data_IF_415123435080
#
_entry.id   IF_415123435080
#
_cell.length_a   1.000
_cell.length_b   1.000
_cell.length_c   1.000
_cell.angle_alpha   90.00
_cell.angle_beta   90.00
_cell.angle_gamma   90.00
#
_symmetry.space_group_name_H-M   'P 1'
#
loop_
_entity.id
_entity.type
_entity.pdbx_description
1 polymer ?
#
# COMPACT_ATOMS: atom_id res chain seq x y z
N UNK A 1 -2.29 -36.13 -53.55
CA UNK A 1 -2.62 -34.67 -53.39
C UNK A 1 -3.34 -34.40 -51.94
N UNK A 2 -3.88 -35.33 -51.75
CA UNK A 2 -4.74 -35.88 -50.26
C UNK A 2 -4.31 -35.76 -48.87
N UNK A 3 -2.64 -36.42 -48.88
CA UNK A 3 -1.83 -36.24 -47.80
C UNK A 3 -1.14 -34.83 -47.53
N UNK A 4 -0.85 -34.14 -48.48
CA UNK A 4 -0.66 -32.79 -48.60
C UNK A 4 -1.16 -31.62 -47.87
N UNK A 5 -2.58 -32.13 -47.95
CA UNK A 5 -3.62 -31.24 -47.55
C UNK A 5 -3.82 -31.65 -45.99
N UNK A 6 -3.77 -33.00 -46.09
CA UNK A 6 -3.49 -33.35 -44.61
C UNK A 6 -2.83 -32.84 -43.82
N UNK A 7 -1.65 -33.06 -43.88
CA UNK A 7 -0.32 -33.03 -43.56
C UNK A 7 -0.29 -31.47 -42.87
N UNK A 8 -0.93 -29.82 -43.96
CA UNK A 8 -1.10 -28.97 -43.57
C UNK A 8 -2.25 -28.74 -42.35
N UNK A 9 -3.44 -28.93 -42.75
CA UNK A 9 -4.15 -28.74 -41.78
C UNK A 9 -3.77 -29.52 -40.07
N UNK A 10 -2.87 -30.59 -40.07
CA UNK A 10 -2.97 -30.62 -38.83
C UNK A 10 -1.34 -29.53 -38.23
N UNK A 11 -0.53 -29.40 -39.11
CA UNK A 11 0.73 -28.48 -38.72
C UNK A 11 -0.24 -27.05 -38.16
N UNK A 12 -1.18 -26.67 -39.24
CA UNK A 12 -2.20 -25.25 -38.52
C UNK A 12 -3.07 -25.77 -37.13
N UNK A 13 -3.35 -26.91 -36.99
CA UNK A 13 -3.78 -27.09 -35.82
C UNK A 13 -2.63 -27.43 -34.63
N UNK A 14 -1.74 -27.56 -34.59
CA UNK A 14 -0.83 -27.58 -33.65
C UNK A 14 -0.06 -26.35 -33.68
N UNK A 15 0.01 -25.76 -34.80
CA UNK A 15 0.44 -24.38 -34.31
C UNK A 15 -0.39 -23.43 -33.68
N UNK A 16 -1.94 -23.76 -33.78
CA UNK A 16 -2.63 -23.26 -32.96
C UNK A 16 -3.31 -23.64 -31.55
N UNK A 17 -3.11 -24.58 -30.98
CA UNK A 17 -2.98 -25.71 -29.87
C UNK A 17 -1.55 -25.23 -28.70
N UNK A 18 -0.60 -24.81 -29.62
CA UNK A 18 0.62 -24.24 -29.06
C UNK A 18 0.50 -22.77 -28.38
N UNK A 19 -0.44 -22.03 -29.20
CA UNK A 19 -1.26 -20.69 -29.22
C UNK A 19 -1.65 -20.50 -27.98
N UNK A 20 -2.09 -21.64 -27.08
CA UNK A 20 -3.66 -21.58 -26.30
C UNK A 20 -2.66 -21.07 -24.68
N UNK A 21 -1.45 -21.79 -24.31
CA UNK A 21 -0.71 -21.73 -23.03
C UNK A 21 -0.08 -20.13 -22.96
N UNK A 22 0.14 -19.77 -23.92
CA UNK A 22 1.01 -18.34 -23.86
C UNK A 22 -0.21 -17.10 -23.36
N UNK A 23 -1.62 -17.75 -23.90
CA UNK A 23 -2.30 -16.11 -24.31
C UNK A 23 -2.74 -15.51 -22.79
N UNK A 24 -2.98 -15.62 -22.00
CA UNK A 24 -3.19 -14.90 -20.79
C UNK A 24 -1.99 -14.00 -20.30
N UNK A 25 -1.02 -14.25 -21.00
CA UNK A 25 -0.03 -13.08 -20.15
C UNK A 25 0.62 -12.11 -21.50
N UNK A 26 -0.29 -12.35 -22.51
CA UNK A 26 -0.31 -11.67 -23.92
C UNK A 26 -1.30 -10.54 -24.13
N UNK A 27 -2.17 -10.27 -22.63
CA UNK A 27 -3.51 -9.36 -22.79
C UNK A 27 -2.83 -8.00 -22.29
N UNK A 28 -1.60 -7.95 -21.56
CA UNK A 28 -1.29 -6.57 -20.82
C UNK A 28 0.13 -6.30 -20.61
N UNK A 29 0.61 -5.19 -21.46
CA UNK A 29 1.83 -4.88 -21.45
C UNK A 29 2.49 -4.04 -20.32
N UNK A 30 3.53 -4.05 -19.57
CA UNK A 30 4.27 -3.63 -18.42
C UNK A 30 4.24 -1.96 -19.32
N UNK A 31 4.01 -0.86 -18.39
CA UNK A 31 3.84 0.27 -18.36
C UNK A 31 4.95 1.16 -17.55
N UNK A 32 5.18 2.47 -17.97
CA UNK A 32 5.56 3.37 -16.63
C UNK A 32 4.38 3.77 -16.14
N UNK A 33 4.60 4.80 -15.01
CA UNK A 33 3.23 5.18 -14.60
C UNK A 33 2.66 6.55 -15.16
N UNK A 34 3.73 7.38 -15.54
CA UNK A 34 3.42 8.61 -16.58
C UNK A 34 3.08 8.12 -18.05
N UNK A 35 2.92 7.10 -18.50
CA UNK A 35 1.84 6.78 -19.60
C UNK A 35 0.60 7.10 -19.51
N UNK A 36 0.16 6.54 -17.90
CA UNK A 36 -1.41 6.80 -17.83
C UNK A 36 -1.85 7.83 -17.31
N UNK A 37 -0.97 9.05 -16.80
CA UNK A 37 -1.58 10.38 -16.46
C UNK A 37 -2.23 11.18 -17.82
N UNK A 38 -2.17 11.05 -18.89
CA UNK A 38 -2.68 11.40 -19.88
C UNK A 38 -4.21 10.87 -19.79
N UNK A 39 -4.52 9.35 -19.29
CA UNK A 39 -6.12 8.98 -19.70
C UNK A 39 -6.64 9.17 -18.82
N UNK A 40 -5.85 9.11 -17.18
CA UNK A 40 -6.53 10.09 -16.00
C UNK A 40 -6.46 11.05 -16.26
N UNK A 41 -5.90 12.58 -16.91
CA UNK A 41 -6.40 14.21 -17.46
C UNK A 41 -7.45 14.18 -17.81
N UNK A 42 -7.79 12.76 -19.14
CA UNK A 42 -8.81 12.97 -20.02
C UNK A 42 -10.04 12.66 -19.11
N UNK A 43 -10.01 11.36 -18.47
CA UNK A 43 -11.16 11.14 -17.78
C UNK A 43 -11.55 12.11 -16.57
N UNK A 44 -10.55 12.49 -15.95
CA UNK A 44 -11.36 13.70 -15.14
C UNK A 44 -11.63 15.11 -16.11
N UNK A 45 -11.34 15.38 -16.84
CA UNK A 45 -11.79 16.34 -17.58
C UNK A 45 -13.26 15.98 -18.42
N UNK A 46 -13.77 14.87 -18.67
CA UNK A 46 -14.85 14.17 -19.49
C UNK A 46 -15.88 13.58 -18.72
N UNK A 47 -15.22 13.52 -17.43
CA UNK A 47 -16.31 13.09 -16.07
C UNK A 47 -17.19 14.37 -15.66
N UNK A 48 -17.28 15.80 -15.80
CA UNK A 48 -17.98 16.59 -15.30
C UNK A 48 -17.30 16.86 -13.33
N UNK A 49 -16.45 16.21 -13.29
CA UNK A 49 -15.86 16.27 -11.80
C UNK A 49 -15.19 17.71 -11.91
N UNK A 50 -15.23 18.57 -11.01
CA UNK A 50 -15.31 19.67 -10.15
C UNK A 50 -13.52 19.29 -9.45
N UNK A 51 -12.35 20.01 -9.86
CA UNK A 51 -11.76 20.27 -9.09
C UNK A 51 -10.79 18.90 -8.71
N UNK A 52 -10.39 18.22 -9.96
CA UNK A 52 -9.83 16.80 -9.62
C UNK A 52 -8.35 16.86 -9.69
N UNK A 53 -7.81 16.47 -8.18
CA UNK A 53 -6.63 16.08 -7.92
C UNK A 53 -6.20 15.02 -8.04
N UNK A 54 -4.90 14.86 -7.95
CA UNK A 54 -4.12 13.70 -8.02
C UNK A 54 -3.81 13.62 -6.58
N UNK A 55 -3.62 12.53 -5.78
CA UNK A 55 -4.09 12.29 -4.41
C UNK A 55 -2.68 11.18 -4.13
N UNK A 56 -2.69 10.18 -4.88
CA UNK A 56 -2.01 8.69 -5.31
C UNK A 56 -2.05 7.98 -6.11
N UNK A 57 -0.63 7.51 -6.28
CA UNK A 57 -0.94 6.43 -7.54
C UNK A 57 0.06 5.17 -6.68
N UNK A 58 -0.67 3.92 -6.62
CA UNK A 58 -0.29 2.92 -6.56
C UNK A 58 0.07 2.03 -7.58
N UNK A 59 0.56 1.03 -7.52
CA UNK A 59 0.29 -0.41 -8.33
C UNK A 59 0.65 -1.84 -7.15
N UNK A 60 0.20 -2.87 -7.88
CA UNK A 60 0.93 -4.24 -7.50
C UNK A 60 2.22 -4.24 -7.24
N UNK A 61 2.96 -4.75 -6.39
CA UNK A 61 4.23 -4.55 -6.15
C UNK A 61 5.18 -5.65 -7.12
N UNK A 62 6.34 -6.51 -6.54
CA UNK A 62 6.94 -7.42 -7.72
C UNK A 62 7.02 -8.92 -7.17
N UNK A 63 5.67 -9.20 -6.64
CA UNK A 63 5.12 -10.77 -6.28
C UNK A 63 4.39 -11.12 -7.29
N UNK A 64 4.28 -12.05 -8.04
CA UNK A 64 3.37 -13.10 -8.51
C UNK A 64 1.89 -12.46 -8.55
N UNK A 65 1.77 -12.22 -9.70
CA UNK A 65 0.17 -10.77 -9.90
C UNK A 65 -1.21 -11.45 -9.17
N UNK A 66 -2.22 -10.54 -9.15
CA UNK A 66 -3.44 -10.85 -8.28
C UNK A 66 -4.39 -11.63 -8.88
N UNK A 67 -3.54 -13.27 -8.47
CA UNK A 67 -3.95 -14.70 -9.28
C UNK A 67 -4.73 -15.35 -8.11
N UNK A 68 -6.26 -14.28 -7.75
CA UNK A 68 -7.21 -15.15 -6.85
C UNK A 68 -8.46 -14.50 -6.90
N UNK A 69 -8.75 -13.50 -7.39
CA UNK A 69 -10.21 -12.49 -7.01
C UNK A 69 -10.37 -12.45 -8.49
N UNK A 70 -9.86 -12.31 -9.91
CA UNK A 70 -10.16 -11.71 -11.26
C UNK A 70 -9.74 -12.07 -12.10
N UNK A 71 -9.77 -13.42 -12.47
CA UNK A 71 -10.02 -14.35 -13.59
C UNK A 71 -8.39 -14.35 -14.41
N UNK A 72 -7.44 -14.15 -13.88
CA UNK A 72 -6.13 -14.21 -14.13
C UNK A 72 -5.08 -13.21 -15.04
N UNK A 73 -5.78 -12.57 -15.23
CA UNK A 73 -5.73 -11.38 -16.25
C UNK A 73 -4.13 -10.74 -15.98
N UNK A 74 -3.80 -10.42 -14.14
CA UNK A 74 -2.44 -9.49 -14.37
C UNK A 74 -1.81 -10.93 -13.72
N UNK A 75 -1.14 -11.77 -14.52
CA UNK A 75 -0.23 -13.01 -13.82
C UNK A 75 1.03 -12.05 -13.76
N UNK A 76 1.67 -10.84 -14.48
CA UNK A 76 2.77 -10.22 -14.05
C UNK A 76 3.12 -9.39 -12.68
N UNK A 77 3.81 -9.01 -12.65
CA UNK A 77 4.38 -8.35 -10.93
C UNK A 77 4.66 -6.54 -11.61
N UNK A 78 5.01 -6.12 -10.67
CA UNK A 78 5.86 -4.45 -10.74
C UNK A 78 7.25 -5.61 -11.40
N UNK A 79 7.68 -4.69 -12.40
CA UNK A 79 9.40 -5.07 -12.53
C UNK A 79 10.49 -4.52 -12.25
N UNK A 80 11.03 -4.33 -11.37
CA UNK A 80 11.71 -3.77 -10.41
C UNK A 80 13.51 -3.91 -10.56
N UNK A 81 13.32 -3.76 -12.14
CA UNK A 81 14.62 -3.91 -13.32
C UNK A 81 14.44 -2.53 -14.09
N UNK A 82 13.02 -2.52 -14.69
CA UNK A 82 12.33 -2.14 -15.81
C UNK A 82 11.45 -0.32 -15.15
N UNK A 83 11.19 -0.94 -13.79
CA UNK A 83 9.74 -0.01 -13.06
C UNK A 83 8.47 0.27 -13.82
N UNK A 84 8.83 -0.75 -14.73
CA UNK A 84 7.25 -1.17 -15.44
C UNK A 84 6.42 -1.91 -14.67
N UNK A 85 5.09 -1.80 -14.55
CA UNK A 85 4.08 -2.37 -14.14
C UNK A 85 2.80 -2.77 -15.22
N UNK A 86 2.07 -3.81 -14.86
CA UNK A 86 0.63 -4.32 -15.80
C UNK A 86 -0.24 -3.20 -15.58
N UNK A 87 -0.20 -2.47 -14.23
CA UNK A 87 -1.75 -2.23 -13.81
C UNK A 87 -1.17 -0.36 -12.68
N UNK A 88 -1.64 0.49 -13.14
CA UNK A 88 -1.12 1.54 -11.80
C UNK A 88 -2.66 2.36 -11.80
N UNK A 89 -2.90 2.44 -10.55
CA UNK A 89 -3.92 2.80 -9.76
C UNK A 89 -3.85 4.08 -9.81
N UNK A 90 -4.73 5.37 -9.93
CA UNK A 90 -4.65 6.29 -9.78
C UNK A 90 -5.84 6.79 -8.64
N UNK A 91 -5.22 7.49 -7.40
CA UNK A 91 -6.27 7.94 -6.80
C UNK A 91 -6.61 9.04 -6.62
N UNK A 92 -7.91 9.96 -7.09
CA UNK A 92 -8.45 11.30 -7.27
C UNK A 92 -9.17 12.07 -6.23
N UNK A 93 -8.60 12.96 -5.39
CA UNK A 93 -9.47 13.74 -4.35
C UNK A 93 -10.95 14.47 -5.70
N UNK A 94 -11.92 14.67 -5.80
CA UNK A 94 -12.73 15.44 -6.43
C UNK A 94 -13.90 16.01 -5.73
N UNK A 95 -14.13 16.71 -6.50
CA UNK A 95 -15.76 17.41 -5.92
C UNK A 95 -16.59 16.52 -6.93
N UNK A 96 -17.95 16.39 -6.63
CA UNK A 96 -19.31 15.40 -7.42
C UNK A 96 -20.04 16.41 -8.06
N UNK A 97 -20.68 16.69 -8.73
CA UNK A 97 -21.72 17.64 -9.65
C UNK A 97 -22.38 18.00 -8.13
N UNK A 98 -22.50 18.04 -7.28
CA UNK A 98 -23.56 18.21 -6.08
C UNK A 98 -22.58 19.24 -5.21
N UNK A 99 -20.75 19.30 -5.57
CA UNK A 99 -20.52 20.17 -4.66
C UNK A 99 -19.49 19.04 -3.39
N UNK A 100 -20.05 17.60 -3.17
CA UNK A 100 -19.34 17.07 -2.41
C UNK A 100 -18.26 16.45 -2.68
N UNK A 101 -17.20 16.77 -1.55
CA UNK A 101 -15.59 15.88 -1.40
C UNK A 101 -16.05 14.56 -1.69
N UNK A 102 -15.29 13.59 -2.91
CA UNK A 102 -15.34 12.01 -3.29
C UNK A 102 -14.28 12.04 -3.29
N UNK A 103 -13.52 10.63 -3.25
CA UNK A 103 -12.98 10.30 -3.80
C UNK A 103 -12.89 9.50 -5.26
N UNK A 104 -11.86 9.11 -5.95
CA UNK A 104 -12.47 8.13 -7.35
C UNK A 104 -10.98 7.59 -7.36
N UNK A 105 -10.94 6.20 -8.39
CA UNK A 105 -9.96 5.11 -8.06
C UNK A 105 -10.56 4.85 -9.70
N UNK A 106 -8.83 5.18 -10.72
CA UNK A 106 -8.90 5.10 -11.96
C UNK A 106 -7.91 4.04 -11.74
N UNK A 107 -8.26 2.83 -12.35
CA UNK A 107 -7.15 1.75 -12.76
C UNK A 107 -7.00 1.83 -14.28
N UNK A 108 -6.17 1.36 -14.75
CA UNK A 108 -5.63 1.26 -16.15
C UNK A 108 -4.15 0.08 -16.43
N UNK A 109 -4.89 -0.36 -17.41
CA UNK A 109 -4.28 -1.48 -18.07
C UNK A 109 -3.75 -1.19 -19.36
N UNK A 110 -2.41 -1.37 -19.93
CA UNK A 110 -1.91 -1.43 -21.20
C UNK A 110 -2.30 -2.69 -22.14
N UNK A 111 -3.23 -2.66 -22.71
CA UNK A 111 -3.84 -3.65 -23.82
C UNK A 111 -3.10 -3.47 -25.50
N UNK A 112 -2.24 -4.73 -25.83
CA UNK A 112 -0.95 -4.46 -27.14
C UNK A 112 -2.59 -4.08 -27.80
N UNK A 113 -1.84 -3.19 -29.83
CA UNK A 113 -2.96 -2.64 -30.00
C UNK A 113 -3.71 -1.57 -29.52
N UNK A 114 -4.66 -1.82 -28.94
CA UNK A 114 -5.88 -0.69 -28.14
C UNK A 114 -4.89 0.03 -27.18
N UNK A 115 -4.07 0.12 -26.63
CA UNK A 115 -3.41 1.12 -25.68
C UNK A 115 -3.75 0.69 -24.49
N UNK A 116 -3.97 2.00 -23.40
CA UNK A 116 -4.39 2.14 -22.53
C UNK A 116 -5.71 2.16 -22.16
N UNK A 117 -6.64 1.09 -21.53
CA UNK A 117 -7.46 1.10 -21.34
C UNK A 117 -7.83 0.99 -19.57
N UNK A 118 -8.89 1.40 -19.70
CA UNK A 118 -9.57 1.70 -17.93
C UNK A 118 -10.16 0.00 -17.72
N UNK A 119 -9.30 -0.18 -16.83
CA UNK A 119 -9.88 -1.71 -15.72
C UNK A 119 -10.21 -1.03 -14.74
N UNK A 120 -11.93 -1.96 -15.22
CA UNK A 120 -12.93 -2.41 -14.36
C UNK A 120 -12.36 -2.79 -12.43
N UNK A 121 -12.39 -1.39 -11.40
CA UNK A 121 -12.24 -1.83 -9.97
C UNK A 121 -13.50 -2.35 -9.55
N UNK A 122 -13.71 -3.55 -8.90
CA UNK A 122 -15.11 -3.83 -8.30
C UNK A 122 -15.17 -2.64 -7.65
N UNK A 123 -16.73 -3.01 -7.21
CA UNK A 123 -17.32 -1.99 -6.32
C UNK A 123 -16.75 -1.51 -5.12
N UNK A 124 -17.13 -2.98 -4.64
CA UNK A 124 -15.76 -3.25 -2.97
C UNK A 124 -14.61 -3.31 -3.10
N UNK A 125 -14.16 -3.18 -4.02
CA UNK A 125 -12.48 -2.99 -4.43
C UNK A 125 -12.20 -1.17 -3.88
N UNK A 126 -13.19 -0.54 -3.64
CA UNK A 126 -13.15 1.23 -2.94
C UNK A 126 -12.28 0.44 -1.74
N UNK A 127 -11.45 0.93 -1.56
CA UNK A 127 -10.23 0.91 -0.47
C UNK A 127 -10.99 0.97 1.01
N UNK A 128 -11.39 0.06 1.81
CA UNK A 128 -12.32 0.55 2.67
C UNK A 128 -11.00 1.72 3.20
N UNK A 129 -11.75 2.66 3.88
CA UNK A 129 -10.95 3.97 4.00
C UNK A 129 -9.12 3.72 4.10
N UNK A 130 -8.43 4.30 2.77
CA UNK A 130 -7.50 4.00 2.91
C UNK A 130 -6.88 5.21 3.95
N UNK A 131 -6.25 4.94 4.78
CA UNK A 131 -6.07 5.75 6.07
C UNK A 131 -4.92 7.18 5.99
N UNK A 132 -4.83 7.11 4.51
CA UNK A 132 -4.02 8.00 4.17
C UNK A 132 -5.20 9.12 3.18
N UNK A 133 -5.85 10.05 3.80
CA UNK A 133 -5.71 11.07 2.84
C UNK A 133 -4.90 12.31 2.47
N UNK A 134 -4.46 12.38 1.17
CA UNK A 134 -3.21 12.77 0.87
C UNK A 134 -3.69 14.04 1.42
N UNK A 135 -3.12 15.19 2.19
CA UNK A 135 -3.98 16.43 1.97
C UNK A 135 -3.60 17.23 0.97
N UNK A 136 -2.38 16.53 0.51
CA UNK A 136 -1.82 17.75 -1.09
C UNK A 136 -1.82 16.76 -2.54
N UNK A 137 -1.75 17.99 -3.06
CA UNK A 137 -1.78 17.11 -4.77
C UNK A 137 -0.18 16.92 -4.92
N UNK A 138 -0.11 15.29 -5.29
CA UNK A 138 1.08 15.28 -6.30
C UNK A 138 1.92 15.95 -7.22
N UNK A 139 2.36 16.75 -7.65
CA UNK A 139 3.59 17.78 -8.50
C UNK A 139 3.22 16.73 -9.98
N UNK A 140 3.10 15.67 -10.63
CA UNK A 140 3.02 15.40 -11.48
C UNK A 140 4.00 15.46 -12.58
N UNK A 141 3.67 16.65 -12.82
CA UNK A 141 5.26 17.53 -14.21
C UNK A 141 6.68 17.27 -13.40
N UNK A 142 6.66 17.35 -11.70
CA UNK A 142 8.01 17.59 -11.56
C UNK A 142 8.19 16.20 -10.95
N UNK A 143 7.55 14.96 -10.28
CA UNK A 143 7.47 13.73 -10.16
C UNK A 143 8.49 12.73 -11.16
N UNK A 144 9.94 12.05 -10.59
CA UNK A 144 10.21 11.47 -11.64
C UNK A 144 9.37 9.99 -11.99
N UNK A 145 9.90 9.66 -13.22
CA UNK A 145 8.62 8.27 -13.31
C UNK A 145 9.26 7.38 -12.62
N UNK A 146 8.47 5.74 -12.75
CA UNK A 146 9.16 4.61 -11.68
C UNK A 146 10.69 3.91 -12.42
N UNK A 147 10.83 4.07 -13.37
CA UNK A 147 11.82 3.37 -14.19
C UNK A 147 12.80 4.15 -13.34
N UNK A 148 12.97 5.78 -13.02
CA UNK A 148 14.37 6.28 -12.69
C UNK A 148 14.40 6.14 -11.21
N UNK A 149 12.88 5.95 -10.82
CA UNK A 149 12.84 5.51 -8.85
C UNK A 149 13.25 4.34 -8.75
N UNK A 150 13.14 2.76 -9.34
CA UNK A 150 13.53 1.71 -9.50
C UNK A 150 15.06 1.75 -9.24
N UNK A 151 15.94 2.46 -10.53
CA UNK A 151 17.27 2.48 -10.26
C UNK A 151 17.88 3.00 -8.92
N UNK A 152 17.06 4.23 -8.54
CA UNK A 152 17.20 4.78 -7.25
C UNK A 152 17.27 3.55 -5.77
N UNK A 153 16.32 3.28 -5.76
CA UNK A 153 16.34 2.03 -4.83
C UNK A 153 17.25 0.57 -5.13
N UNK A 154 17.27 0.63 -6.06
CA UNK A 154 18.69 -0.58 -6.40
C UNK A 154 19.92 -0.08 -6.41
N UNK A 155 19.91 0.90 -6.11
CA UNK A 155 21.83 1.84 -6.09
C UNK A 155 21.37 1.87 -4.63
N UNK A 156 20.66 1.87 -3.88
CA UNK A 156 20.97 2.29 -2.46
C UNK A 156 21.30 0.92 -1.76
N UNK A 157 22.46 1.59 -0.98
CA UNK A 157 23.08 0.20 -0.29
C UNK A 157 22.25 -0.72 0.66
N UNK A 158 21.41 -0.22 1.82
CA UNK A 158 21.01 -1.12 2.41
C UNK A 158 20.03 -1.55 2.55
N UNK A 159 19.05 -1.29 0.81
CA UNK A 159 18.38 -2.57 0.03
C UNK A 159 19.45 -3.31 -0.62
N UNK A 160 20.64 -3.06 -1.15
CA UNK A 160 21.04 -4.15 -1.56
C UNK A 160 21.90 -5.30 -0.81
N UNK A 161 22.11 -4.28 0.47
CA UNK A 161 22.25 -5.40 2.04
C UNK A 161 21.24 -6.38 2.10
N UNK A 162 19.66 -5.67 2.08
CA UNK A 162 18.92 -6.31 2.61
C UNK A 162 18.49 -7.60 1.91
N UNK A 163 17.73 -7.46 0.67
CA UNK A 163 17.94 -8.39 -0.65
C UNK A 163 19.14 -9.43 -0.85
N UNK A 164 20.11 -9.16 -0.73
CA UNK A 164 21.17 -10.36 -0.51
C UNK A 164 20.68 -11.22 1.09
N UNK A 165 20.39 -10.67 2.18
CA UNK A 165 20.48 -11.27 2.89
C UNK A 165 19.01 -11.53 3.02
N UNK A 166 18.12 -11.37 2.57
CA UNK A 166 16.27 -11.77 2.52
C UNK A 166 15.82 -12.35 1.30
N UNK A 167 16.56 -12.57 0.06
CA UNK A 167 16.39 -13.23 -1.12
C UNK A 167 14.79 -13.61 -1.37
N UNK A 168 14.18 -14.00 -0.65
CA UNK A 168 12.69 -13.69 -0.43
C UNK A 168 11.89 -13.02 -0.31
N UNK A 169 12.32 -11.49 0.13
CA UNK A 169 11.30 -10.45 0.45
C UNK A 169 11.25 -9.36 -1.44
N UNK A 170 9.26 -9.18 -0.99
CA UNK A 170 9.25 -8.74 -2.16
C UNK A 170 8.32 -7.53 -1.95
N UNK A 171 8.57 -6.60 -2.29
CA UNK A 171 7.58 -5.72 -2.53
C UNK A 171 6.04 -6.51 -2.80
N UNK A 172 4.85 -6.12 -1.46
CA UNK A 172 3.68 -6.70 -1.77
C UNK A 172 2.61 -4.57 -2.62
N UNK A 173 3.10 -4.41 -2.48
CA UNK A 173 2.55 -2.93 -3.51
C UNK A 173 3.20 -1.63 -3.25
N UNK A 174 3.64 -0.69 -4.25
CA UNK A 174 4.34 0.20 -4.32
C UNK A 174 3.19 1.32 -4.79
N UNK A 175 3.72 2.12 -3.51
CA UNK A 175 2.86 3.67 -3.77
C UNK A 175 3.66 5.00 -3.83
N UNK A 176 3.09 5.72 -4.87
CA UNK A 176 3.67 7.61 -5.01
C UNK A 176 2.20 7.91 -4.10
N UNK A 177 2.78 8.98 -2.93
CA UNK A 177 1.68 9.36 -2.27
C UNK A 177 2.54 11.50 -2.03
N UNK A 178 1.31 12.31 -1.17
CA UNK A 178 2.47 12.93 -0.49
C UNK A 178 2.25 13.12 0.72
N UNK A 179 3.61 13.16 1.30
CA UNK A 179 3.57 12.83 2.98
C UNK A 179 2.74 13.80 3.46
N UNK A 180 1.66 13.23 4.40
CA UNK A 180 0.85 13.87 5.37
C UNK A 180 2.11 14.73 6.19
N UNK A 181 2.96 14.15 6.77
CA UNK A 181 3.82 14.14 8.15
C UNK A 181 5.05 14.42 7.83
N UNK A 182 6.26 14.58 8.45
CA UNK A 182 7.66 14.44 8.75
C UNK A 182 8.02 13.33 8.65
N UNK A 183 8.76 12.46 7.82
CA UNK A 183 9.09 11.26 7.81
C UNK A 183 10.35 11.27 8.91
N UNK A 184 10.25 10.75 10.22
CA UNK A 184 11.09 10.39 11.20
C UNK A 184 12.40 9.88 10.73
N UNK A 185 13.70 10.06 11.20
CA UNK A 185 15.06 9.94 11.07
C UNK A 185 15.31 10.07 9.43
N UNK A 186 14.61 10.57 8.75
CA UNK A 186 14.94 11.10 7.32
C UNK A 186 14.95 12.64 6.97
N UNK A 187 15.20 13.12 5.87
CA UNK A 187 14.95 14.57 5.75
C UNK A 187 13.67 15.07 4.96
N UNK A 188 12.88 14.34 4.86
CA UNK A 188 11.70 14.14 4.12
C UNK A 188 10.68 14.99 4.99
N UNK A 189 9.92 15.85 4.77
CA UNK A 189 8.95 16.42 5.07
C UNK A 189 7.74 16.45 5.35
N UNK A 190 6.88 16.76 5.77
CA UNK A 190 5.08 17.39 5.35
C UNK A 190 5.16 17.46 3.94
N UNK A 191 4.03 17.42 3.10
CA UNK A 191 4.08 17.81 1.69
C UNK A 191 4.92 16.86 0.27
N UNK A 192 6.15 15.89 1.14
CA UNK A 192 7.46 15.51 0.25
C UNK A 192 6.28 14.93 -0.49
N UNK A 193 6.70 14.65 -2.10
CA UNK A 193 5.78 13.87 -2.41
C UNK A 193 7.06 12.78 -2.38
N UNK A 194 6.56 11.29 -2.11
CA UNK A 194 7.26 10.30 -1.45
C UNK A 194 7.05 9.32 -2.28
N UNK A 195 7.51 7.93 -3.20
CA UNK A 195 7.43 6.75 -3.17
C UNK A 195 7.91 5.98 -1.85
N UNK A 196 6.65 4.61 -2.08
CA UNK A 196 7.59 3.80 -0.88
C UNK A 196 7.12 2.86 -1.59
N UNK A 197 8.41 1.66 -0.96
CA UNK A 197 8.40 0.41 -1.29
C UNK A 197 8.59 -0.54 -0.30
N UNK A 198 7.56 -1.86 0.30
CA UNK A 198 7.64 -2.16 1.60
C UNK A 198 8.00 -3.77 1.13
N UNK A 199 9.52 -4.34 1.44
CA UNK A 199 9.66 -5.45 0.95
C UNK A 199 9.62 -6.10 2.31
N UNK A 200 8.76 -7.37 2.33
CA UNK A 200 8.94 -8.01 3.36
C UNK A 200 8.94 -10.10 2.20
N UNK A 201 9.11 -10.87 3.32
CA UNK A 201 8.67 -12.19 2.82
C UNK A 201 7.06 -12.19 2.86
N UNK A 202 6.43 -12.30 1.80
CA UNK A 202 4.85 -12.56 2.01
C UNK A 202 4.59 -14.18 2.75
N UNK A 203 5.43 -14.84 2.62
CA UNK A 203 4.75 -15.88 2.82
C UNK A 203 5.30 -15.95 4.59
N UNK A 204 6.08 -15.31 4.95
CA UNK A 204 6.74 -15.56 6.42
C UNK A 204 6.08 -13.95 7.09
N UNK A 205 5.25 -14.22 7.95
CA UNK A 205 5.03 -12.98 8.53
C UNK A 205 6.28 -12.23 9.66
N UNK A 206 7.06 -13.26 10.19
CA UNK A 206 8.01 -13.14 10.93
C UNK A 206 9.61 -12.48 10.48
N UNK A 207 9.61 -12.73 9.06
CA UNK A 207 10.42 -12.20 8.02
C UNK A 207 10.71 -10.95 8.22
N UNK A 208 12.35 -10.59 7.85
CA UNK A 208 12.54 -8.76 8.06
C UNK A 208 11.90 -8.15 7.14
N UNK A 209 11.77 -6.81 7.15
CA UNK A 209 10.78 -6.30 6.74
C UNK A 209 11.59 -4.64 6.41
N UNK A 210 11.65 -4.12 5.15
CA UNK A 210 12.15 -2.98 4.63
C UNK A 210 11.19 -2.00 4.16
N UNK A 211 10.98 -0.87 4.05
CA UNK A 211 10.30 0.35 3.21
C UNK A 211 12.05 1.27 2.93
N UNK A 212 11.75 1.47 1.80
CA UNK A 212 12.19 2.28 0.62
C UNK A 212 11.61 3.22 0.51
N UNK A 213 11.80 4.46 1.31
CA UNK A 213 11.27 5.73 0.49
C UNK A 213 11.93 6.48 -0.32
N UNK A 214 11.51 6.60 -1.41
CA UNK A 214 12.22 7.77 -2.37
C UNK A 214 11.32 9.07 -2.91
N UNK A 215 12.44 9.84 -2.59
CA UNK A 215 12.19 11.67 -2.51
C UNK A 215 11.66 11.61 -4.71
N UNK A 216 10.32 11.93 -4.52
CA UNK A 216 9.50 11.95 -6.16
C UNK A 216 10.14 12.82 -7.15
N UNK A 217 10.72 13.96 -6.40
CA UNK A 217 12.05 14.95 -7.23
C UNK A 217 13.20 15.05 -7.12
N UNK A 218 13.84 14.66 -5.98
CA UNK A 218 15.12 14.58 -5.92
C UNK A 218 15.63 13.19 -6.56
N UNK A 219 14.57 11.94 -6.18
CA UNK A 219 15.20 10.48 -6.40
C UNK A 219 16.04 10.46 -5.07
N UNK A 220 16.28 11.26 -3.98
CA UNK A 220 16.81 10.89 -2.50
C UNK A 220 16.07 9.72 -2.42
N UNK A 221 16.87 8.61 -1.68
CA UNK A 221 16.80 7.44 -1.32
C UNK A 221 16.89 7.07 -0.01
N UNK A 222 16.10 6.80 0.43
CA UNK A 222 16.10 6.40 2.60
C UNK A 222 15.69 4.52 2.77
N UNK A 223 16.46 3.80 2.75
CA UNK A 223 15.54 2.53 3.18
C UNK A 223 16.10 2.42 4.36
N UNK A 224 15.39 2.33 5.59
CA UNK A 224 15.10 1.85 6.56
C UNK A 224 14.27 0.52 7.15
N UNK A 225 14.61 -0.56 8.27
CA UNK A 225 14.15 -1.73 8.58
C UNK A 225 13.50 -1.12 9.09
N UNK A 226 12.08 -1.79 8.41
CA UNK A 226 10.88 -1.60 9.46
C UNK A 226 11.07 -2.33 10.34
N UNK A 227 11.15 -1.95 11.52
CA UNK A 227 11.39 -2.27 12.92
C UNK A 227 9.83 -3.69 12.89
N UNK A 228 10.50 -4.96 12.67
CA UNK A 228 9.94 -5.81 12.95
C UNK A 228 8.26 -5.16 14.54
N UNK A 229 7.41 -4.95 13.71
CA UNK A 229 5.84 -5.78 14.86
C UNK A 229 4.86 -5.15 13.31
N UNK A 230 4.86 -5.68 12.05
CA UNK A 230 3.70 -6.95 12.35
C UNK A 230 3.38 -7.40 13.27
N UNK A 231 2.46 -7.27 14.22
CA UNK A 231 1.94 -8.18 15.48
C UNK A 231 1.38 -9.18 13.97
N UNK A 232 1.85 -10.24 13.86
CA UNK A 232 0.88 -11.16 13.34
C UNK A 232 0.36 -11.57 14.58
N UNK A 233 -0.30 -11.00 15.42
CA UNK A 233 -1.04 -11.62 16.77
C UNK A 233 -2.75 -12.19 15.48
N UNK A 234 -2.56 -12.60 14.80
CA UNK A 234 -3.90 -13.81 14.40
C UNK A 234 -4.04 -14.70 16.15
N UNK A 235 -4.65 -13.52 16.71
CA UNK A 235 -5.71 -13.73 17.97
C UNK A 235 -6.83 -13.26 17.83
N UNK A 236 -7.85 -13.35 17.16
CA UNK A 236 -9.23 -12.99 17.19
C UNK A 236 -10.56 -12.88 18.29
N UNK A 237 -9.16 -12.30 19.64
CA UNK A 237 -10.12 -12.24 20.42
C UNK A 237 -10.05 -10.56 20.86
N UNK A 238 -10.60 -9.68 19.59
CA UNK A 238 -11.03 -8.30 19.93
C UNK A 238 -12.19 -8.31 20.97
N UNK A 239 -12.30 -8.88 22.17
CA UNK A 239 -13.03 -8.87 23.20
C UNK A 239 -12.76 -8.13 24.63
N UNK A 240 -11.36 -7.85 24.45
CA UNK A 240 -11.12 -7.11 25.69
C UNK A 240 -10.36 -5.71 26.08
N UNK A 241 -10.57 -5.01 24.99
CA UNK A 241 -10.22 -3.33 25.24
C UNK A 241 -10.93 -2.74 24.16
N UNK A 242 -11.12 -1.26 24.05
CA UNK A 242 -12.08 -0.54 23.49
C UNK A 242 -11.47 0.76 24.09
N UNK A 243 -10.69 1.60 22.76
CA UNK A 243 -10.54 3.40 22.98
C UNK A 243 -11.58 3.87 22.90
N UNK A 244 -11.83 4.80 24.02
CA UNK A 244 -12.96 6.00 23.79
C UNK A 244 -11.59 7.79 23.81
N UNK A 245 -12.30 8.15 22.78
CA UNK A 245 -11.42 9.71 22.31
C UNK A 245 -12.16 10.69 23.25
N UNK A 246 -11.68 11.64 23.50
CA UNK A 246 -12.20 12.98 24.38
C UNK A 246 -11.56 13.89 24.29
N UNK A 247 -11.89 14.88 23.63
CA UNK A 247 -11.73 16.06 23.07
C UNK A 247 -11.41 16.89 24.80
N UNK A 248 -9.88 17.81 24.96
CA UNK A 248 -9.26 18.60 25.82
C UNK A 248 -8.80 19.66 25.41
N UNK A 249 -8.47 20.60 26.49
CA UNK A 249 -8.13 21.86 25.52
C UNK A 249 -6.57 21.99 25.04
N UNK A 250 -6.14 20.68 24.90
CA UNK A 250 -4.79 20.89 24.29
C UNK A 250 -4.21 19.44 23.30
N UNK A 251 -5.78 19.37 22.88
CA UNK A 251 -6.05 17.94 22.05
C UNK A 251 -7.13 16.97 22.01
N UNK A 252 -6.72 15.70 21.90
CA UNK A 252 -7.76 14.68 22.05
C UNK A 252 -6.59 13.78 23.51
N UNK A 253 -7.37 13.24 23.86
CA UNK A 253 -6.86 12.13 25.23
C UNK A 253 -7.88 10.82 24.69
N UNK A 254 -6.63 9.62 24.79
CA UNK A 254 -6.95 8.51 24.33
C UNK A 254 -7.41 7.85 26.01
N UNK A 255 -8.44 7.51 25.66
CA UNK A 255 -8.72 6.36 27.36
C UNK A 255 -9.15 4.96 26.46
N UNK A 256 -8.51 4.16 27.28
CA UNK A 256 -8.24 2.43 26.97
C UNK A 256 -9.26 1.74 27.88
N UNK A 257 -10.52 1.56 27.78
CA UNK A 257 -11.29 0.84 28.74
C UNK A 257 -10.96 -0.38 28.32
N UNK A 258 -10.98 -1.44 29.36
CA UNK A 258 -10.84 -2.68 29.40
C UNK A 258 -12.35 -3.28 29.95
N UNK A 259 -12.14 -4.84 29.56
CA UNK A 259 -13.23 -5.58 29.34
C UNK A 259 -13.30 -5.99 31.23
N UNK A 260 -14.67 -5.75 31.91
CA UNK A 260 -14.80 -6.02 33.16
C UNK A 260 -14.46 -7.29 33.84
N UNK A 261 -13.83 -8.46 33.37
CA UNK A 261 -13.28 -9.62 33.63
C UNK A 261 -12.05 -9.65 34.10
N UNK A 262 -11.48 -9.00 34.59
CA UNK A 262 -9.55 -8.37 35.03
C UNK A 262 -9.88 -8.44 36.71
N UNK A 263 -10.99 -9.04 37.05
CA UNK A 263 -11.04 -8.33 38.59
C UNK A 263 -9.16 -8.47 39.42
N UNK A 264 -8.34 -9.00 39.16
CA UNK A 264 -7.23 -8.85 39.92
C UNK A 264 -5.77 -9.21 38.92
N UNK A 265 -5.98 -9.20 38.13
CA UNK A 265 -4.53 -9.18 37.14
C UNK A 265 -4.01 -7.73 36.45
N UNK A 266 -2.79 -7.43 36.88
CA UNK A 266 -2.25 -6.16 36.29
C UNK A 266 -1.59 -6.42 34.99
N UNK A 267 -2.51 -5.49 34.27
CA UNK A 267 -2.13 -4.64 32.80
C UNK A 267 -1.15 -3.94 32.21
N UNK A 268 -0.29 -4.58 31.24
CA UNK A 268 0.77 -4.61 31.01
C UNK A 268 0.06 -3.06 29.53
N UNK A 269 0.55 -1.88 29.03
CA UNK A 269 0.18 -1.38 28.26
C UNK A 269 1.13 -0.75 27.36
N UNK A 270 1.92 -1.25 26.05
CA UNK A 270 2.77 -0.69 25.60
C UNK A 270 1.85 0.44 24.32
N UNK A 271 2.25 1.34 24.13
CA UNK A 271 1.71 1.96 22.51
C UNK A 271 2.88 2.14 21.87
N UNK A 272 2.71 2.09 20.57
CA UNK A 272 3.83 2.20 19.80
C UNK A 272 3.32 2.63 18.31
N UNK A 273 4.32 3.94 17.86
CA UNK A 273 3.86 4.26 16.88
C UNK A 273 4.14 3.37 15.13
N UNK A 274 3.52 4.40 14.23
CA UNK A 274 3.46 3.11 12.74
C UNK A 274 5.20 2.39 12.95
N UNK A 275 6.11 3.54 12.87
CA UNK A 275 7.52 2.62 12.81
C UNK A 275 7.80 1.82 14.00
N UNK A 276 6.95 1.16 14.56
CA UNK A 276 6.92 -0.14 16.23
C UNK A 276 7.94 0.92 17.50
N UNK A 277 8.04 2.22 17.04
CA UNK A 277 8.95 2.84 18.39
C UNK A 277 8.12 3.22 19.53
N UNK A 278 8.18 2.41 20.68
CA UNK A 278 7.60 2.44 21.68
C UNK A 278 7.12 4.12 22.48
N UNK A 279 6.25 4.62 22.77
CA UNK A 279 5.53 6.06 22.70
C UNK A 279 4.88 6.47 24.08
N UNK A 280 4.38 5.18 24.98
CA UNK A 280 4.12 5.04 25.99
C UNK A 280 4.34 3.96 26.76
N UNK A 281 4.77 3.22 27.63
CA UNK A 281 4.47 2.12 28.24
C UNK A 281 3.82 2.17 30.06
N UNK A 282 3.20 1.39 30.79
CA UNK A 282 2.52 1.52 31.94
C UNK A 282 2.30 0.32 31.82
N UNK A 283 2.13 0.19 33.18
CA UNK A 283 1.55 -1.28 34.08
C UNK A 283 0.53 -0.54 34.64
N UNK A 284 -0.78 -0.82 34.61
CA UNK A 284 -2.02 -0.76 35.34
C UNK A 284 -2.44 -1.46 36.31
N UNK A 285 -2.76 -1.48 37.62
CA UNK A 285 -3.25 -2.09 38.72
C UNK A 285 -4.58 -2.16 38.28
N UNK A 286 -5.26 -0.80 37.92
CA UNK A 286 -6.61 -0.93 37.24
C UNK A 286 -7.21 -1.34 36.29
N UNK A 287 -8.17 -2.35 36.66
CA UNK A 287 -8.55 -3.31 35.47
C UNK A 287 -9.74 -2.39 34.55
N UNK A 288 -9.89 -1.39 34.70
CA UNK A 288 -11.54 -0.39 34.38
C UNK A 288 -11.13 0.43 33.14
N UNK A 289 -9.68 0.82 33.04
CA UNK A 289 -9.52 2.04 32.23
C UNK A 289 -8.04 2.41 32.50
N UNK A 290 -7.34 2.67 31.19
CA UNK A 290 -5.60 3.88 31.19
C UNK A 290 -6.04 5.04 30.64
N UNK A 291 -5.54 5.76 30.89
CA UNK A 291 -5.25 7.35 30.06
C UNK A 291 -3.69 7.28 29.42
N UNK A 292 -4.60 7.64 28.26
CA UNK A 292 -3.00 7.71 27.29
C UNK A 292 -2.70 9.11 27.64
N UNK A 293 -1.00 8.90 27.59
CA UNK A 293 -0.43 10.43 26.91
C UNK A 293 -1.28 11.61 26.47
N UNK A 294 -0.86 12.59 26.01
CA UNK A 294 -0.84 13.44 24.83
C UNK A 294 -0.16 13.36 24.20
N UNK A 295 -0.53 12.27 23.16
CA UNK A 295 0.27 11.83 21.68
C UNK A 295 0.33 12.62 20.48
N UNK A 296 0.85 12.81 19.88
CA UNK A 296 1.40 13.65 18.79
C UNK A 296 0.20 12.79 17.44
N UNK A 297 -0.45 14.10 16.60
CA UNK A 297 -1.40 13.26 15.33
C UNK A 297 -0.71 12.28 14.32
N UNK A 298 -1.16 11.10 14.53
CA UNK A 298 -0.16 10.06 14.14
C UNK A 298 -1.28 8.39 14.50
N UNK A 299 -0.56 7.91 13.56
CA UNK A 299 -1.29 5.98 13.63
C UNK A 299 -0.61 5.49 14.92
N UNK A 300 -1.43 4.64 15.50
CA UNK A 300 -0.67 3.79 16.84
C UNK A 300 -1.17 2.73 16.85
N UNK A 301 -0.76 1.89 17.31
CA UNK A 301 -1.08 0.54 18.18
C UNK A 301 -0.74 0.45 19.72
N UNK A 302 -1.64 0.02 20.20
CA UNK A 302 -1.40 -0.34 21.69
C UNK A 302 -1.80 -1.82 21.65
N UNK A 303 -0.81 -1.87 22.31
CA UNK A 303 -0.43 -3.50 23.14
C UNK A 303 -0.83 -3.61 24.05
N UNK A 304 -1.75 -4.48 25.04
CA UNK A 304 -2.32 -4.69 26.48
C UNK A 304 -1.89 -6.29 26.48
N UNK A 305 -1.18 -6.22 27.79
CA UNK A 305 -0.36 -7.86 28.09
C UNK A 305 -1.07 -8.19 29.21
N UNK A 306 -2.36 -9.17 29.49
CA UNK A 306 -2.11 -9.52 30.87
C UNK A 306 -2.12 -11.14 30.85
N UNK A 307 -2.95 -12.06 32.12
CA UNK A 307 -2.26 -13.21 32.30
C UNK A 307 -3.16 -14.39 31.50
N UNK A 308 -3.74 -13.47 30.47
CA UNK A 308 -4.67 -14.30 29.27
C UNK A 308 -4.39 -14.50 28.44
N UNK A 309 -3.33 -13.38 28.52
CA UNK A 309 -2.81 -13.26 26.55
C UNK A 309 -1.88 -11.70 26.20
N UNK A 310 -2.27 -11.36 24.84
CA UNK A 310 -1.70 -10.14 24.22
C UNK A 310 -2.43 -9.97 23.67
N UNK A 311 -3.23 -8.25 23.62
CA UNK A 311 -4.49 -8.29 22.78
C UNK A 311 -3.84 -6.76 22.04
N UNK A 312 -4.09 -6.79 20.56
CA UNK A 312 -3.52 -5.18 20.28
C UNK A 312 -4.87 -4.50 19.53
N UNK A 313 -4.54 -3.12 19.75
CA UNK A 313 -5.19 -1.78 19.41
C UNK A 313 -5.16 -1.14 18.58
N UNK A 314 -5.31 -1.04 17.52
CA UNK A 314 -4.96 0.07 16.56
C UNK A 314 -5.93 1.44 16.35
N UNK A 315 -5.28 2.54 16.22
CA UNK A 315 -6.03 3.89 16.93
C UNK A 315 -5.42 4.89 16.04
N UNK A 316 -6.28 6.25 15.64
CA UNK A 316 -5.37 7.46 15.16
C UNK A 316 -5.42 8.14 16.29
N UNK A 317 -4.78 9.29 16.27
CA UNK A 317 -4.53 10.60 17.04
C UNK A 317 -4.63 11.50 15.99
N UNK A 318 -5.87 12.41 16.73
CA UNK A 318 -6.02 13.50 15.41
C UNK A 318 -5.76 15.18 16.11
#
# INVERSE_FOLDING_TARGET
>A
MVLRRFIRIVLAFALFLCLQDYAIAQFTQPFLMKEGLQSVKKVAADSGWKRPILTTVATIGDTAGIAAGAGGLLTTAFDMKTGRSPVWIYILGVEDASGNSATKLLAYIKVPILGLQQFPLPADAVPGDIPFQPQDSIPTALVINSDAIVNKVNANATYQSFIKENPKAKSAFIVLFTSPFDIPETPFTAGAPLWNFNFSDQADSLAPSLSCFVHGVTGETICIDAPFTSINEENNNIAHASLKIHPIPQGMNGILQFSNNHTDQSVFVVVSDLLGRTVFSSQSTDTSFMTLPLLPAGIYIARIQDASGISSLRFIQQ
#
